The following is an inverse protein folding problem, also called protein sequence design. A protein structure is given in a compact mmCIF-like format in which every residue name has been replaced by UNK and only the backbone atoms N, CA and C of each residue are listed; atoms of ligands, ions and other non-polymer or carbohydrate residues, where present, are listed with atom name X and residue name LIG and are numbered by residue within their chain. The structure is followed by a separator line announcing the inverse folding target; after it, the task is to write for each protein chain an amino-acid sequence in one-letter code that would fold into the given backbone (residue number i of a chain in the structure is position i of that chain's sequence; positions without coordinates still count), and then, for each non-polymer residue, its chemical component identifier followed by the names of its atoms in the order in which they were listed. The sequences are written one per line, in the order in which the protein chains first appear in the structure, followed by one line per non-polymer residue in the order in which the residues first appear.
data_IF_662653275520
#
_entry.id   IF_662653275520
#
_cell.length_a   1.000
_cell.length_b   1.000
_cell.length_c   1.000
_cell.angle_alpha   90.00
_cell.angle_beta   90.00
_cell.angle_gamma   90.00
#
_symmetry.space_group_name_H-M   'P 1'
#
loop_
_entity.id
_entity.type
_entity.pdbx_description
1 polymer ?
#
# COMPACT_ATOMS: atom_id res chain seq x y z
N UNK A 1 0.72 -9.03 -8.58
CA UNK A 1 1.48 -7.58 -8.61
C UNK A 1 0.88 -6.53 -8.55
N UNK A 2 0.87 -5.62 -8.03
CA UNK A 2 0.02 -3.73 -7.86
C UNK A 2 1.87 -2.67 -8.19
N UNK A 3 1.48 -2.08 -9.43
CA UNK A 3 2.08 -1.17 -9.68
C UNK A 3 1.59 0.53 -8.61
N UNK A 4 2.16 0.61 -7.83
CA UNK A 4 2.44 2.36 -7.06
C UNK A 4 3.12 2.89 -7.48
N UNK A 5 2.24 4.60 -7.77
CA UNK A 5 3.21 5.86 -8.17
C UNK A 5 3.00 6.54 -6.66
N UNK A 6 3.81 7.36 -6.05
CA UNK A 6 3.60 8.35 -5.16
C UNK A 6 3.74 9.82 -6.88
N UNK A 7 2.54 10.35 -6.67
CA UNK A 7 2.28 11.71 -6.99
C UNK A 7 2.54 12.84 -6.37
N UNK A 8 2.80 12.41 -5.23
CA UNK A 8 2.63 13.83 -4.06
C UNK A 8 4.40 14.30 -4.53
N UNK A 9 4.73 15.28 -4.35
CA UNK A 9 6.10 16.05 -3.71
C UNK A 9 6.56 15.86 -2.05
N UNK A 10 6.00 15.21 -1.72
CA UNK A 10 6.14 14.89 -0.11
C UNK A 10 6.07 13.10 -0.24
N UNK A 11 7.47 13.04 0.82
CA UNK A 11 7.49 11.23 1.05
C UNK A 11 6.12 10.71 1.71
N UNK A 12 5.63 9.42 1.09
CA UNK A 12 4.42 8.88 1.71
C UNK A 12 4.54 7.66 2.05
N UNK A 13 4.18 7.10 3.10
CA UNK A 13 4.25 5.98 3.69
C UNK A 13 2.64 4.80 3.31
N UNK A 14 3.34 4.23 3.13
CA UNK A 14 2.15 3.02 2.53
C UNK A 14 2.39 1.91 3.26
N UNK A 15 0.95 1.16 3.91
CA UNK A 15 1.18 -0.11 4.72
C UNK A 15 0.00 -1.00 3.64
N UNK A 16 0.01 -2.19 3.92
CA UNK A 16 -0.70 -3.07 3.76
C UNK A 16 -1.41 -3.81 4.68
N UNK A 17 -2.43 -3.93 5.49
CA UNK A 17 -3.09 -3.85 6.26
C UNK A 17 -4.30 -5.28 6.33
N UNK A 18 -4.20 -6.56 6.48
CA UNK A 18 -5.23 -7.14 6.67
C UNK A 18 -6.56 -7.32 7.50
N UNK A 19 -7.45 -8.30 6.74
CA UNK A 19 -8.69 -7.63 7.83
C UNK A 19 -8.68 -7.83 9.56
N UNK A 20 -7.76 -8.69 9.49
CA UNK A 20 -7.82 -8.96 11.46
C UNK A 20 -6.76 -7.36 11.99
N UNK A 21 -6.53 -6.98 10.92
CA UNK A 21 -5.98 -5.27 11.22
C UNK A 21 -4.28 -5.70 11.76
N UNK A 22 -3.62 -6.81 10.58
CA UNK A 22 -1.83 -7.20 10.84
C UNK A 22 -1.49 -6.41 9.77
N UNK A 23 -0.64 -5.48 10.04
CA UNK A 23 0.26 -5.33 8.73
C UNK A 23 1.41 -6.12 8.41
N UNK A 24 1.05 -6.36 7.34
CA UNK A 24 1.68 -7.49 6.61
C UNK A 24 3.14 -6.94 5.10
N UNK A 25 2.45 -5.72 5.19
CA UNK A 25 3.51 -4.73 4.38
C UNK A 25 3.64 -2.98 4.79
N UNK A 26 5.00 -2.71 5.20
CA UNK A 26 5.20 -1.18 5.50
C UNK A 26 6.37 -0.76 4.57
N UNK A 27 6.13 0.65 3.68
CA UNK A 27 7.43 1.33 3.33
C UNK A 27 6.97 3.07 3.12
N UNK A 28 8.28 2.93 2.79
CA UNK A 28 7.95 5.02 2.25
C UNK A 28 8.32 4.83 1.06
N UNK A 29 7.10 5.72 0.54
CA UNK A 29 7.76 6.12 -0.92
C UNK A 29 8.24 7.57 -1.26
N UNK A 30 9.36 7.92 -2.00
CA UNK A 30 10.32 9.44 -2.39
C UNK A 30 8.79 9.82 -3.28
N UNK A 31 9.42 11.20 -3.14
CA UNK A 31 8.38 12.08 -4.45
C UNK A 31 8.56 11.25 -5.35
N UNK A 32 7.58 11.31 -6.01
CA UNK A 32 7.62 11.01 -7.81
C UNK A 32 7.70 9.52 -7.99
N UNK A 33 8.02 8.54 -6.99
CA UNK A 33 8.97 7.47 -7.10
C UNK A 33 7.39 6.07 -7.75
N UNK A 34 7.96 5.18 -7.82
CA UNK A 34 7.54 4.14 -8.55
C UNK A 34 7.43 2.83 -7.71
N UNK A 35 6.95 1.99 -7.14
CA UNK A 35 7.12 0.87 -6.62
C UNK A 35 5.82 -0.21 -6.92
N UNK A 36 7.02 -1.62 -7.24
CA UNK A 36 6.11 -2.58 -7.77
C UNK A 36 5.87 -3.30 -6.45
N UNK A 37 4.38 -3.29 -5.85
CA UNK A 37 3.98 -4.23 -4.45
C UNK A 37 3.98 -5.65 -5.44
N UNK A 38 5.10 -6.74 -4.79
CA UNK A 38 4.41 -8.30 -4.92
C UNK A 38 3.94 -8.55 -3.87
N UNK A 39 2.25 -9.50 -4.31
CA UNK A 39 1.23 -9.31 -3.50
C UNK A 39 1.30 -11.16 -3.26
N UNK A 40 1.78 -12.05 -4.23
CA UNK A 40 2.24 -13.19 -4.48
C UNK A 40 2.34 -14.04 -3.02
N UNK A 41 3.18 -13.61 -2.03
CA UNK A 41 3.14 -13.96 -0.79
C UNK A 41 2.00 -13.74 0.42
N UNK A 42 1.33 -12.90 -0.26
CA UNK A 42 0.07 -13.10 0.93
C UNK A 42 -0.80 -14.03 0.24
N UNK A 43 -1.77 -14.07 1.63
CA UNK A 43 -2.66 -15.10 1.35
C UNK A 43 -3.96 -14.40 0.86
N UNK A 44 -4.72 -15.55 0.56
CA UNK A 44 -6.66 -15.36 -0.08
C UNK A 44 -6.45 -14.18 0.73
N UNK A 45 -7.66 -12.91 0.57
CA UNK A 45 -8.34 -12.48 1.47
C UNK A 45 -8.54 -10.81 0.68
N UNK A 46 -9.19 -10.22 1.69
CA UNK A 46 -9.04 -8.57 1.48
C UNK A 46 -8.19 -7.68 2.28
N UNK A 47 -7.32 -6.86 1.69
CA UNK A 47 -6.12 -5.82 2.66
C UNK A 47 -6.61 -4.98 2.00
N UNK A 48 -6.57 -3.56 2.72
CA UNK A 48 -6.58 -2.52 3.07
C UNK A 48 -5.11 -1.86 3.00
N UNK A 49 -4.85 -1.29 1.83
CA UNK A 49 -3.57 -0.20 1.68
C UNK A 49 -4.18 1.35 1.74
N UNK A 50 -2.94 1.78 3.11
CA UNK A 50 -3.18 3.32 2.97
C UNK A 50 -2.09 3.55 3.23
N UNK A 51 -2.24 4.73 2.15
CA UNK A 51 -1.15 5.68 1.77
C UNK A 51 -1.54 7.11 2.90
N UNK A 52 -0.19 7.68 3.17
CA UNK A 52 -0.21 8.88 4.37
C UNK A 52 1.36 9.60 3.76
N UNK A 53 0.59 10.87 3.94
CA UNK A 53 1.54 12.00 3.95
C UNK A 53 1.43 13.04 5.14
N UNK A 54 2.04 14.03 4.86
CA UNK A 54 1.46 14.98 5.93
C UNK A 54 0.06 15.53 5.59
N UNK A 55 0.38 16.13 4.62
CA UNK A 55 -1.60 16.49 4.13
C UNK A 55 -2.47 15.51 3.30
N UNK A 56 -2.03 14.32 2.90
CA UNK A 56 -3.09 13.61 2.07
C UNK A 56 -3.30 12.12 2.77
N UNK A 57 -4.29 11.45 2.75
CA UNK A 57 -4.29 10.56 3.23
C UNK A 57 -5.63 9.50 1.94
N UNK A 58 -5.02 8.87 1.45
CA UNK A 58 -5.89 7.69 0.73
C UNK A 58 -6.07 6.23 1.62
N UNK A 59 -7.26 5.75 1.53
CA UNK A 59 -7.24 4.36 2.04
C UNK A 59 -7.94 3.34 0.33
N UNK A 60 -7.61 2.71 0.29
CA UNK A 60 -8.40 1.51 -0.68
C UNK A 60 -8.34 0.06 -0.42
N UNK A 61 -9.31 -0.59 -0.98
CA UNK A 61 -8.99 -1.81 -0.66
C UNK A 61 -8.81 -2.61 -1.84
N UNK A 62 -8.00 -3.66 -1.64
CA UNK A 62 -7.70 -5.05 -2.94
C UNK A 62 -8.68 -6.14 -2.36
N UNK A 63 -8.76 -7.27 -3.61
CA UNK A 63 -9.39 -8.46 -2.78
C UNK A 63 -7.99 -9.59 -3.11
N UNK A 64 -7.55 -10.58 -2.98
CA UNK A 64 -6.67 -11.52 -3.51
C UNK A 64 -7.37 -12.69 -3.49
N UNK A 65 -7.98 -12.81 -4.71
CA UNK A 65 -8.88 -14.50 -5.00
C UNK A 65 -8.35 -15.48 -5.38
N UNK A 66 -6.80 -15.28 -5.42
CA UNK A 66 -6.11 -16.65 -6.07
C UNK A 66 -4.70 -16.69 -5.58
#
# INVERSE_FOLDING_TARGET
MINIKNKEAEVCSLMVVDMNGRVCYETHLQPFDDLTLDISTLFRGIYTLIFKTTNTKLVQQIVKFW
#
